data_IF_376800121171
#
_entry.id   IF_376800121171
#
_cell.length_a   1.000
_cell.length_b   1.000
_cell.length_c   1.000
_cell.angle_alpha   90.00
_cell.angle_beta   90.00
_cell.angle_gamma   90.00
#
_symmetry.space_group_name_H-M   'P 1'
#
loop_
_entity.id
_entity.type
_entity.pdbx_description
1 polymer ?
#
# COMPACT_ATOMS: atom_id res chain seq x y z
N UNK A 1 1.09 -16.37 -1.22
CA UNK A 1 0.78 -14.94 -1.18
C UNK A 1 -0.76 -14.54 -1.53
N UNK A 2 -1.11 -15.39 -2.34
CA UNK A 2 -2.59 -15.81 -3.36
C UNK A 2 -3.13 -16.89 -2.91
N UNK A 3 -2.21 -18.13 -2.82
CA UNK A 3 -3.19 -19.68 -2.36
C UNK A 3 -3.38 -19.67 -0.30
N UNK A 4 -3.41 -18.88 -0.01
CA UNK A 4 -3.64 -18.45 1.08
C UNK A 4 -4.99 -17.48 1.66
N UNK A 5 -5.29 -16.71 0.50
CA UNK A 5 -5.90 -15.57 0.96
C UNK A 5 -6.98 -15.17 -1.03
N UNK A 6 -6.78 -16.40 -1.64
CA UNK A 6 -7.66 -16.42 -2.69
C UNK A 6 -7.10 -15.06 -3.44
N UNK A 7 -6.05 -14.69 -3.64
CA UNK A 7 -5.64 -13.65 -4.45
C UNK A 7 -5.28 -14.36 -6.12
N UNK A 8 -4.89 -13.05 -6.60
CA UNK A 8 -4.54 -13.20 -8.49
C UNK A 8 -2.18 -13.19 -8.21
N UNK A 9 -2.31 -13.10 -6.38
CA UNK A 9 -1.11 -13.61 -6.10
C UNK A 9 -0.83 -15.40 -5.69
N UNK A 10 -1.39 -16.38 -6.34
CA UNK A 10 -1.90 -17.53 -5.65
C UNK A 10 -0.74 -18.44 -6.97
N UNK A 11 -0.70 -20.05 -6.57
CA UNK A 11 0.15 -20.54 -7.44
C UNK A 11 -1.16 -20.90 -8.84
N UNK A 12 -0.77 -20.15 -10.29
CA UNK A 12 -2.06 -20.25 -11.04
C UNK A 12 -3.05 -19.20 -11.36
N UNK A 13 -2.28 -18.24 -10.60
CA UNK A 13 -2.94 -16.59 -11.07
C UNK A 13 -2.15 -15.68 -11.92
N UNK A 14 -2.76 -14.59 -12.25
CA UNK A 14 -1.95 -14.13 -13.57
C UNK A 14 -0.66 -13.23 -13.32
N UNK A 15 -0.05 -13.06 -11.50
CA UNK A 15 0.92 -12.73 -10.76
C UNK A 15 1.84 -13.70 -10.36
N UNK A 16 2.28 -15.04 -10.87
CA UNK A 16 2.40 -15.67 -10.27
C UNK A 16 3.89 -15.35 -9.80
N UNK A 17 4.74 -15.04 -11.00
CA UNK A 17 6.09 -14.42 -11.32
C UNK A 17 6.42 -13.19 -9.85
N UNK A 18 5.52 -12.53 -9.71
CA UNK A 18 5.29 -11.22 -8.24
C UNK A 18 5.32 -11.64 -6.98
N UNK A 19 4.56 -13.39 -7.23
CA UNK A 19 3.91 -14.10 -5.47
C UNK A 19 5.71 -14.86 -5.85
N UNK A 20 6.25 -15.31 -6.61
CA UNK A 20 7.26 -16.31 -6.50
C UNK A 20 8.57 -15.40 -6.11
N UNK A 21 8.73 -13.65 -6.47
CA UNK A 21 9.84 -13.34 -6.27
C UNK A 21 9.54 -12.58 -5.04
N UNK A 22 8.27 -12.26 -4.46
CA UNK A 22 8.61 -11.56 -3.42
C UNK A 22 8.55 -12.36 -1.92
N UNK A 23 7.85 -14.53 -2.46
CA UNK A 23 8.72 -15.15 -1.51
C UNK A 23 10.43 -15.70 -1.12
N UNK A 24 11.09 -15.13 -2.55
CA UNK A 24 12.48 -16.05 -2.66
C UNK A 24 12.73 -14.78 -2.17
N UNK A 25 12.78 -13.51 -2.47
CA UNK A 25 13.56 -12.36 -2.39
C UNK A 25 13.54 -12.26 -0.36
N UNK A 26 14.66 -12.67 0.23
CA UNK A 26 14.68 -12.47 1.48
C UNK A 26 14.52 -10.53 2.21
N UNK A 27 14.45 -9.74 1.22
CA UNK A 27 15.05 -8.28 1.13
C UNK A 27 12.74 -7.74 1.64
N UNK A 28 12.33 -8.96 1.04
CA UNK A 28 10.51 -8.56 0.98
C UNK A 28 10.20 -9.42 2.28
N UNK A 29 9.13 -9.04 3.12
CA UNK A 29 8.20 -9.56 3.87
C UNK A 29 6.76 -9.54 3.59
N UNK A 30 5.71 -10.21 4.03
CA UNK A 30 4.74 -10.27 3.78
C UNK A 30 4.03 -9.93 5.37
N UNK A 31 3.46 -9.00 5.73
CA UNK A 31 2.58 -9.16 6.94
C UNK A 31 1.70 -9.24 6.82
N UNK A 32 0.80 -10.12 7.39
CA UNK A 32 -1.00 -10.63 7.99
C UNK A 32 -1.48 -9.95 9.05
N UNK A 33 -2.34 -9.05 9.05
CA UNK A 33 -3.61 -9.20 10.36
C UNK A 33 -4.38 -10.06 10.50
N UNK A 34 -4.58 -11.02 11.35
CA UNK A 34 -5.72 -12.09 11.45
C UNK A 34 -6.33 -11.57 12.75
N UNK A 35 -8.13 -12.06 12.12
CA UNK A 35 -8.95 -12.14 13.87
C UNK A 35 -8.60 -13.27 14.66
N UNK A 36 -9.77 -12.83 15.67
CA UNK A 36 -9.57 -13.88 16.93
C UNK A 36 -9.60 -15.33 16.49
N UNK A 37 -9.97 -15.90 15.35
CA UNK A 37 -10.52 -17.22 14.90
C UNK A 37 -9.36 -17.77 13.62
N UNK A 38 -8.36 -16.78 13.89
CA UNK A 38 -7.07 -17.10 12.97
C UNK A 38 -7.02 -16.71 11.12
N UNK A 39 -8.28 -16.01 10.92
CA UNK A 39 -8.27 -15.84 9.40
C UNK A 39 -7.95 -13.99 9.28
N UNK A 40 -7.18 -14.58 8.05
CA UNK A 40 -6.65 -13.63 7.56
C UNK A 40 -7.37 -12.36 7.08
N UNK A 41 -7.36 -11.09 7.96
CA UNK A 41 -8.30 -10.17 7.22
C UNK A 41 -7.98 -8.58 6.54
N UNK A 42 -6.34 -8.55 6.63
CA UNK A 42 -5.41 -7.93 5.53
C UNK A 42 -3.94 -8.17 5.89
N UNK A 43 -3.37 -7.67 4.74
CA UNK A 43 -2.05 -8.18 3.78
C UNK A 43 -1.36 -6.72 4.03
N UNK A 44 0.17 -6.69 4.63
CA UNK A 44 0.67 -5.70 3.34
C UNK A 44 2.04 -6.56 3.49
N UNK A 45 2.80 -5.67 1.94
CA UNK A 45 4.24 -6.03 1.73
C UNK A 45 5.29 -4.71 2.49
N UNK A 46 6.40 -5.43 3.01
CA UNK A 46 7.37 -5.04 3.16
C UNK A 46 8.29 -4.56 2.84
N UNK A 47 9.80 -3.75 2.61
CA UNK A 47 10.79 -3.86 1.72
C UNK A 47 11.85 -3.46 2.18
N UNK A 48 13.24 -3.50 2.13
CA UNK A 48 14.03 -2.54 2.69
C UNK A 48 14.90 -1.81 1.71
N UNK A 49 14.84 -0.54 0.99
CA UNK A 49 15.56 0.12 -0.05
C UNK A 49 16.65 0.23 -0.10
N UNK A 50 17.61 0.44 -0.87
CA UNK A 50 18.87 0.63 -1.00
C UNK A 50 19.72 1.59 -0.65
N UNK A 51 18.75 2.61 -0.03
CA UNK A 51 19.14 3.81 1.12
C UNK A 51 18.58 3.18 2.29
N UNK A 52 18.87 1.95 2.90
CA UNK A 52 18.96 1.65 3.95
C UNK A 52 16.89 1.98 4.73
N UNK A 53 15.99 2.52 3.78
CA UNK A 53 14.38 2.56 4.62
C UNK A 53 13.93 1.26 4.40
N UNK A 54 13.00 1.21 5.70
CA UNK A 54 11.80 0.17 5.30
C UNK A 54 11.13 1.11 4.33
N UNK A 55 10.43 0.58 3.50
CA UNK A 55 9.30 0.93 2.62
C UNK A 55 8.11 0.10 2.40
N UNK A 56 7.21 0.60 3.18
CA UNK A 56 5.77 -0.10 3.49
C UNK A 56 4.98 -0.22 2.28
N UNK A 57 4.21 -0.67 1.98
CA UNK A 57 3.58 -0.92 0.39
C UNK A 57 2.21 -0.73 0.90
N UNK A 58 1.21 -0.43 -0.01
CA UNK A 58 -0.22 -0.87 0.33
C UNK A 58 -0.99 -2.02 0.87
N UNK A 59 -1.93 -1.19 1.60
CA UNK A 59 -2.50 -2.16 2.77
C UNK A 59 -4.01 -2.81 2.16
N UNK A 60 -3.90 -4.28 1.78
CA UNK A 60 -5.14 -4.83 1.16
C UNK A 60 -5.77 -6.20 1.76
N UNK A 61 -6.89 -5.80 1.57
CA UNK A 61 -8.10 -5.13 0.77
C UNK A 61 -8.21 -3.56 0.88
N UNK A 62 -8.03 -3.05 -0.02
CA UNK A 62 -8.04 -1.40 0.31
C UNK A 62 -9.37 -0.69 1.07
N UNK A 63 -10.21 -1.36 1.40
CA UNK A 63 -11.39 -0.92 2.00
C UNK A 63 -11.11 -1.58 3.36
N UNK A 64 -10.03 -2.00 3.96
CA UNK A 64 -9.35 -2.26 5.27
C UNK A 64 -9.99 -1.29 6.28
N UNK A 65 -10.86 -1.83 7.26
CA UNK A 65 -10.70 -0.44 8.50
C UNK A 65 -9.38 0.51 9.09
N UNK A 66 -9.81 1.89 9.24
CA UNK A 66 -8.63 2.38 10.01
C UNK A 66 -8.27 2.15 11.13
N UNK A 67 -8.72 1.13 11.90
CA UNK A 67 -7.98 1.01 13.17
C UNK A 67 -7.31 -0.01 12.70
N UNK A 68 -6.84 -1.14 11.56
CA UNK A 68 -6.44 -2.09 11.17
C UNK A 68 -4.90 -1.49 10.41
N UNK A 69 -5.26 -0.28 9.88
CA UNK A 69 -4.56 0.32 8.52
C UNK A 69 -3.32 0.85 9.96
N UNK A 70 -4.09 1.23 11.19
CA UNK A 70 -3.14 1.98 12.18
C UNK A 70 -2.54 1.11 12.86
N UNK A 71 -3.03 -0.31 13.12
CA UNK A 71 -1.82 -1.23 13.62
C UNK A 71 -1.07 -1.36 12.78
N UNK A 72 -1.18 -1.67 11.28
CA UNK A 72 0.30 -1.84 10.36
C UNK A 72 0.91 -0.64 10.48
N UNK A 73 0.50 0.64 10.53
CA UNK A 73 1.42 1.60 10.82
C UNK A 73 2.36 1.87 11.82
N UNK A 74 1.65 1.50 12.94
CA UNK A 74 2.48 1.51 14.45
C UNK A 74 3.54 0.40 14.36
N UNK A 75 3.15 -0.83 13.83
CA UNK A 75 4.04 -2.23 12.87
C UNK A 75 5.63 -1.66 12.69
N UNK A 76 4.94 -0.94 11.56
CA UNK A 76 6.15 0.26 10.39
C UNK A 76 6.99 0.67 10.92
N UNK A 77 6.65 1.20 12.04
CA UNK A 77 7.46 2.28 12.88
C UNK A 77 8.45 1.48 14.07
N UNK A 78 7.55 0.73 14.58
CA UNK A 78 8.38 0.21 15.46
C UNK A 78 9.37 -0.63 14.79
N UNK A 79 9.36 -1.67 13.75
CA UNK A 79 10.16 -2.44 13.04
C UNK A 79 11.39 -2.10 12.68
N UNK A 80 11.05 -0.76 11.86
CA UNK A 80 11.95 -0.20 10.95
C UNK A 80 13.01 0.58 12.21
N UNK A 81 12.45 0.77 13.65
CA UNK A 81 13.11 1.69 14.80
C UNK A 81 14.17 0.54 15.38
N UNK A 82 13.68 -1.26 15.53
CA UNK A 82 14.16 -2.03 16.14
C UNK A 82 15.16 -2.41 14.80
N UNK A 83 15.21 -2.26 13.69
CA UNK A 83 16.11 -2.50 12.70
C UNK A 83 17.34 -1.23 12.25
N UNK A 84 16.49 -0.32 12.87
CA UNK A 84 17.88 0.99 13.10
C UNK A 84 17.74 1.78 11.63
N UNK A 85 17.16 1.33 11.15
CA UNK A 85 16.77 2.54 9.59
C UNK A 85 15.43 3.45 9.87
N UNK A 86 15.53 4.03 8.77
CA UNK A 86 14.76 4.76 8.88
C UNK A 86 13.01 4.64 7.90
N UNK A 87 11.96 4.61 7.96
CA UNK A 87 10.61 4.43 7.43
C UNK A 87 10.37 5.45 6.61
N UNK A 88 10.06 4.49 5.60
CA UNK A 88 10.13 6.04 4.42
C UNK A 88 9.21 6.74 3.95
N UNK A 89 8.72 7.79 4.01
CA UNK A 89 8.44 9.05 4.10
C UNK A 89 8.27 9.51 2.68
N UNK A 90 7.09 9.30 1.77
CA UNK A 90 6.99 10.31 0.41
C UNK A 90 6.28 11.28 0.94
N UNK A 91 7.17 12.53 0.37
CA UNK A 91 7.06 13.31 -0.07
C UNK A 91 7.74 14.18 -1.22
N UNK A 92 9.15 13.94 -0.91
CA UNK A 92 10.13 13.56 -1.98
C UNK A 92 11.27 13.05 -2.45
N UNK A 93 11.18 11.74 -1.46
CA UNK A 93 12.43 10.79 -2.12
C UNK A 93 11.87 9.68 -2.90
N UNK A 94 12.17 9.37 -3.88
CA UNK A 94 12.19 8.09 -4.72
C UNK A 94 12.93 6.62 -3.63
N UNK A 95 12.06 5.70 -4.06
CA UNK A 95 12.97 4.32 -3.18
C UNK A 95 13.03 3.46 -4.49
N UNK A 96 14.28 2.67 -4.30
CA UNK A 96 14.88 1.54 -4.96
C UNK A 96 14.96 0.38 -4.59
N UNK A 97 14.30 -0.96 -4.44
CA UNK A 97 13.99 -1.85 -3.73
C UNK A 97 15.09 -2.75 -4.59
N UNK A 98 16.28 -2.99 -4.03
CA UNK A 98 17.02 -4.16 -4.67
C UNK A 98 16.32 -5.28 -5.00
N UNK A 99 16.51 -5.93 -6.25
CA UNK A 99 16.46 -7.41 -6.68
C UNK A 99 16.96 -8.20 -6.16
N UNK A 100 17.10 -9.02 -5.35
CA UNK A 100 18.50 -10.14 -4.63
C UNK A 100 18.21 -11.32 -5.75
N UNK A 101 17.05 -11.94 -5.84
CA UNK A 101 16.70 -13.12 -6.92
C UNK A 101 15.68 -12.77 -8.29
N UNK A 102 15.20 -11.71 -8.12
CA UNK A 102 14.00 -11.38 -9.14
C UNK A 102 14.31 -10.22 -9.64
N UNK A 103 13.97 -10.80 -10.97
CA UNK A 103 14.44 -9.50 -12.30
C UNK A 103 13.25 -8.41 -12.60
N UNK A 104 12.20 -9.09 -11.96
CA UNK A 104 11.08 -8.08 -11.84
C UNK A 104 9.72 -8.46 -10.90
N UNK A 105 9.14 -7.34 -10.49
CA UNK A 105 8.38 -7.75 -9.17
C UNK A 105 7.21 -6.41 -9.39
N UNK A 106 6.15 -6.30 -9.11
CA UNK A 106 4.91 -5.42 -9.28
C UNK A 106 4.85 -4.53 -7.85
N UNK A 107 5.14 -3.45 -8.06
CA UNK A 107 5.79 -2.69 -7.27
C UNK A 107 3.92 -1.30 -7.20
N UNK A 108 2.91 -1.72 -6.52
CA UNK A 108 2.43 -0.72 -6.48
C UNK A 108 1.99 0.62 -5.03
N UNK A 109 3.03 0.81 -5.09
CA UNK A 109 3.40 2.32 -4.59
C UNK A 109 3.39 2.08 -2.97
N UNK A 110 4.58 2.70 -2.57
CA UNK A 110 4.57 3.01 -0.96
C UNK A 110 3.20 3.40 -0.65
N UNK A 111 2.93 2.83 0.97
CA UNK A 111 1.39 3.66 1.42
C UNK A 111 2.20 4.62 2.45
N UNK A 112 0.90 5.34 2.44
CA UNK A 112 0.99 6.69 3.74
C UNK A 112 -0.20 6.50 4.43
N UNK A 113 0.03 7.01 5.69
CA UNK A 113 -0.55 6.83 6.85
C UNK A 113 -1.15 8.25 6.47
N UNK A 114 -2.46 8.62 7.03
CA UNK A 114 -3.00 10.13 7.22
C UNK A 114 -3.22 10.34 5.11
N UNK A 115 -3.07 9.96 4.13
CA UNK A 115 -2.98 10.74 2.66
C UNK A 115 -4.80 10.51 2.83
N UNK A 116 -5.25 9.33 3.01
CA UNK A 116 -6.83 9.27 3.01
C UNK A 116 -7.74 10.76 3.11
N UNK A 117 -7.47 11.20 4.05
CA UNK A 117 -8.77 12.10 4.44
C UNK A 117 -8.65 13.56 3.54
N UNK A 118 -8.08 13.48 2.54
CA UNK A 118 -7.55 14.64 1.62
C UNK A 118 -8.84 14.61 0.40
N UNK A 119 -9.19 13.12 0.22
CA UNK A 119 -9.69 13.18 -1.10
C UNK A 119 -11.24 13.83 -0.97
N UNK A 120 -11.43 13.59 0.45
CA UNK A 120 -13.48 13.87 0.54
C UNK A 120 -13.28 15.78 0.66
N UNK A 121 -12.41 15.84 0.91
CA UNK A 121 -12.82 17.24 1.64
C UNK A 121 -13.20 18.30 0.12
N UNK A 122 -12.22 18.29 -1.03
CA UNK A 122 -12.65 18.73 -2.14
C UNK A 122 -13.68 18.50 -3.01
N UNK A 123 -14.71 17.50 -2.64
CA UNK A 123 -16.23 16.97 -2.99
C UNK A 123 -17.28 18.13 -2.68
N UNK A 124 -16.63 19.18 -1.39
CA UNK A 124 -17.86 19.83 -0.62
C UNK A 124 -18.05 21.10 -1.20
N UNK A 125 -16.77 21.34 -1.71
CA UNK A 125 -16.56 22.86 -2.37
C UNK A 125 -17.30 23.21 -4.21
N UNK A 126 -18.12 22.51 -4.10
CA UNK A 126 -18.12 22.57 -6.11
C UNK A 126 -19.15 22.18 -5.84
N UNK A 127 -20.46 23.36 -5.45
CA UNK A 127 -22.00 23.45 -5.80
C UNK A 127 -22.20 24.97 -5.69
N UNK A 128 -21.68 26.17 -5.91
CA UNK A 128 -22.12 27.50 -6.52
C UNK A 128 -21.69 27.59 -7.71
N UNK A 129 -22.13 28.97 -8.43
CA UNK A 129 -23.38 28.37 -9.14
C UNK A 129 -23.25 29.42 -9.91
N UNK A 130 -23.90 29.02 -11.48
CA UNK A 130 -23.96 30.05 -12.48
C UNK A 130 -24.95 29.38 -13.49
N UNK A 131 -25.57 30.57 -13.38
CA UNK A 131 -27.09 31.15 -13.80
C UNK A 131 -26.83 31.44 -15.33
N UNK A 132 -26.65 31.01 -16.63
CA UNK A 132 -27.00 31.96 -17.51
C UNK A 132 -28.03 32.89 -17.87
N UNK A 133 -27.94 34.23 -18.50
CA UNK A 133 -28.77 35.07 -19.08
C UNK A 133 -29.21 34.31 -20.09
N UNK A 134 -31.14 34.57 -20.60
CA UNK A 134 -31.78 34.15 -21.59
C UNK A 134 -31.02 34.85 -22.67
N UNK A 135 -30.95 34.77 -24.35
CA UNK A 135 -31.19 35.16 -25.64
C UNK A 135 -32.19 35.24 -26.12
N UNK A 136 -32.25 36.85 -26.85
CA UNK A 136 -33.63 37.10 -27.37
C UNK A 136 -33.15 36.87 -28.67
N UNK A 137 -34.26 36.50 -30.03
CA UNK A 137 -34.11 36.40 -31.21
C UNK A 137 -34.19 37.60 -31.86
N UNK A 138 -33.79 38.18 -32.43
CA UNK A 138 -34.54 38.99 -34.06
C UNK A 138 -35.28 38.92 -34.79
#
# INVERSE_FOLDING_TARGET
MGTYVGSCLGLGGIMTDSAVAIMLDINKQVLYARNENGIVIARQLIAISKDDQLVAFQIYPHNTASRIKKLFFDYDQHFAHRLGIKLFKSERDNYEIEHILSEYWWDDGAWHFGRQSRVLKKRHASKKGRVRPPQNPL
#
